data_IF_369675444876
#
_entry.id   IF_369675444876
#
_cell.length_a   1.000
_cell.length_b   1.000
_cell.length_c   1.000
_cell.angle_alpha   90.00
_cell.angle_beta   90.00
_cell.angle_gamma   90.00
#
_symmetry.space_group_name_H-M   'P 1'
#
loop_
_entity.id
_entity.type
_entity.pdbx_description
1 polymer ?
#
# COMPACT_ATOMS: atom_id res chain seq x y z
N UNK A 1 -22.63 -52.52 -13.39
CA UNK A 1 -22.04 -51.04 -13.16
C UNK A 1 -22.48 -50.25 -13.03
N UNK A 2 -22.74 -49.36 -11.75
CA UNK A 2 -23.62 -48.56 -11.50
C UNK A 2 -23.02 -47.06 -11.99
N UNK A 3 -24.30 -46.12 -12.70
CA UNK A 3 -23.86 -44.92 -13.00
C UNK A 3 -23.14 -44.44 -12.41
N UNK A 4 -21.86 -43.76 -12.93
CA UNK A 4 -21.62 -42.96 -11.58
C UNK A 4 -22.04 -41.42 -11.54
N UNK A 5 -22.77 -40.93 -10.49
CA UNK A 5 -23.34 -39.92 -10.64
C UNK A 5 -22.32 -38.39 -10.86
N UNK A 6 -22.57 -37.86 -11.93
CA UNK A 6 -21.53 -36.54 -12.18
C UNK A 6 -22.14 -35.88 -11.08
N UNK A 7 -21.26 -34.82 -10.56
CA UNK A 7 -21.27 -33.86 -9.46
C UNK A 7 -21.87 -32.24 -10.41
N UNK A 8 -22.79 -32.02 -10.04
CA UNK A 8 -23.27 -30.90 -10.62
C UNK A 8 -22.65 -29.31 -10.38
N UNK A 9 -22.13 -28.14 -11.05
CA UNK A 9 -21.16 -27.11 -10.73
C UNK A 9 -22.12 -26.80 -9.09
N UNK A 10 -23.57 -26.55 -9.14
CA UNK A 10 -23.86 -26.52 -7.87
C UNK A 10 -24.05 -27.42 -6.69
N UNK A 11 -23.83 -28.16 -6.82
CA UNK A 11 -23.13 -29.17 -5.75
C UNK A 11 -21.68 -28.95 -5.06
N UNK A 12 -20.99 -28.65 -6.50
CA UNK A 12 -19.23 -28.20 -5.98
C UNK A 12 -19.15 -27.15 -5.36
N UNK A 13 -20.20 -25.77 -5.91
CA UNK A 13 -20.00 -24.42 -4.89
C UNK A 13 -20.77 -24.75 -3.13
N UNK A 14 -21.65 -25.13 -3.09
CA UNK A 14 -22.40 -25.71 -1.75
C UNK A 14 -21.39 -26.39 -0.89
N UNK A 15 -20.72 -27.33 -1.23
CA UNK A 15 -19.21 -27.94 -0.89
C UNK A 15 -18.45 -27.62 -0.19
N UNK A 16 -18.11 -26.71 -1.48
CA UNK A 16 -16.90 -25.44 -0.98
C UNK A 16 -17.38 -24.28 0.00
N UNK A 17 -18.43 -23.95 0.27
CA UNK A 17 -18.94 -22.98 0.77
C UNK A 17 -19.36 -23.39 2.62
N UNK A 18 -19.81 -24.61 2.45
CA UNK A 18 -19.87 -25.52 4.22
C UNK A 18 -18.54 -25.38 4.27
N UNK A 19 -17.68 -26.02 3.48
CA UNK A 19 -15.88 -25.68 3.99
C UNK A 19 -15.38 -24.65 4.76
N UNK A 20 -15.67 -23.45 3.76
CA UNK A 20 -15.17 -22.30 4.15
C UNK A 20 -15.95 -21.98 5.32
N UNK A 21 -17.24 -22.09 5.62
CA UNK A 21 -17.66 -21.66 6.97
C UNK A 21 -16.70 -21.68 8.30
N UNK A 22 -16.54 -23.27 8.44
CA UNK A 22 -15.64 -23.59 9.26
C UNK A 22 -15.84 -24.67 10.48
N UNK A 23 -17.67 -24.06 10.23
CA UNK A 23 -18.46 -24.91 11.23
C UNK A 23 -18.61 -26.20 11.38
N UNK A 24 -18.07 -27.70 10.23
CA UNK A 24 -18.67 -28.36 10.28
C UNK A 24 -16.92 -29.24 10.02
N UNK A 25 -16.74 -30.38 10.44
CA UNK A 25 -15.94 -30.94 9.41
C UNK A 25 -16.04 -31.62 8.47
N UNK A 26 -15.24 -31.84 7.32
CA UNK A 26 -15.17 -32.32 6.37
C UNK A 26 -15.49 -33.71 5.94
N UNK A 27 -15.69 -34.58 7.07
CA UNK A 27 -16.12 -35.97 7.36
C UNK A 27 -17.68 -35.50 7.46
N UNK A 28 -17.89 -34.95 8.63
CA UNK A 28 -19.68 -34.15 8.54
C UNK A 28 -20.24 -33.99 7.07
N UNK A 29 -19.13 -32.91 6.42
CA UNK A 29 -20.11 -32.43 5.09
C UNK A 29 -20.31 -33.62 4.33
N UNK A 30 -19.44 -34.45 4.03
CA UNK A 30 -19.19 -35.80 3.48
C UNK A 30 -20.62 -36.89 3.34
N UNK A 31 -20.57 -36.82 4.51
CA UNK A 31 -21.88 -37.37 5.32
C UNK A 31 -22.80 -37.13 4.67
N UNK A 32 -23.00 -35.61 4.76
CA UNK A 32 -24.51 -35.25 4.42
C UNK A 32 -25.05 -34.80 2.99
N UNK A 33 -23.50 -34.68 2.33
CA UNK A 33 -23.58 -35.01 1.24
C UNK A 33 -23.86 -35.70 0.12
N UNK A 34 -23.62 -37.08 0.57
CA UNK A 34 -23.52 -38.53 0.20
C UNK A 34 -22.52 -38.84 -0.05
N UNK A 35 -21.41 -38.18 -0.15
CA UNK A 35 -20.18 -38.22 -1.19
C UNK A 35 -18.89 -38.89 -0.21
N UNK A 36 -18.05 -39.29 -0.77
CA UNK A 36 -17.05 -39.76 -0.18
C UNK A 36 -15.84 -38.68 0.14
N UNK A 37 -15.17 -38.62 1.42
CA UNK A 37 -14.27 -37.60 1.83
C UNK A 37 -13.02 -36.61 1.16
N UNK A 38 -12.54 -37.57 0.43
CA UNK A 38 -11.65 -37.95 -0.42
C UNK A 38 -12.11 -36.47 -1.63
N UNK A 39 -13.90 -37.05 -2.20
CA UNK A 39 -14.39 -36.12 -3.54
C UNK A 39 -14.80 -34.70 -2.72
N UNK A 40 -14.52 -34.77 -1.46
CA UNK A 40 -14.77 -33.31 -0.32
C UNK A 40 -13.50 -32.72 -0.94
N UNK A 41 -12.62 -32.91 -0.70
CA UNK A 41 -11.21 -32.45 0.08
C UNK A 41 -10.25 -32.04 -1.77
N UNK A 42 -10.90 -33.19 -2.53
CA UNK A 42 -10.39 -32.78 -3.96
C UNK A 42 -11.11 -31.16 -4.70
N UNK A 43 -12.90 -31.63 -4.80
CA UNK A 43 -13.40 -30.16 -5.12
C UNK A 43 -12.62 -28.62 -4.15
N UNK A 44 -12.57 -28.79 -3.20
CA UNK A 44 -11.66 -27.83 -2.64
C UNK A 44 -10.25 -27.50 -2.98
N UNK A 45 -9.83 -28.25 -3.23
CA UNK A 45 -8.55 -28.39 -3.64
C UNK A 45 -8.66 -27.76 -5.48
N UNK A 46 -9.46 -28.31 -6.05
CA UNK A 46 -9.48 -27.73 -7.52
C UNK A 46 -10.02 -26.26 -7.29
N UNK A 47 -11.10 -25.90 -6.77
CA UNK A 47 -11.30 -24.40 -6.56
C UNK A 47 -10.48 -23.50 -6.05
N UNK A 48 -9.40 -24.05 -4.83
CA UNK A 48 -8.32 -23.22 -4.72
C UNK A 48 -7.20 -23.40 -6.17
N UNK A 49 -7.11 -24.12 -6.54
CA UNK A 49 -6.25 -24.47 -8.14
C UNK A 49 -6.90 -22.94 -8.64
N UNK A 50 -8.08 -23.24 -8.69
CA UNK A 50 -8.97 -22.23 -10.18
C UNK A 50 -8.69 -20.77 -9.17
N UNK A 51 -9.11 -20.39 -8.19
CA UNK A 51 -8.58 -18.57 -7.27
C UNK A 51 -7.34 -18.16 -7.31
N UNK A 52 -6.15 -19.58 -7.51
CA UNK A 52 -4.67 -19.12 -7.26
C UNK A 52 -4.22 -18.89 -9.06
N UNK A 53 -5.07 -19.77 -10.00
CA UNK A 53 -5.34 -19.49 -11.68
C UNK A 53 -5.36 -17.86 -11.72
N UNK A 54 -6.98 -17.83 -11.04
CA UNK A 54 -7.62 -16.45 -11.09
C UNK A 54 -6.69 -15.15 -10.63
N UNK A 55 -5.50 -15.30 -9.65
CA UNK A 55 -5.16 -14.31 -8.67
C UNK A 55 -3.87 -14.10 -9.96
N UNK A 56 -3.07 -15.27 -10.32
CA UNK A 56 -1.80 -14.98 -11.29
C UNK A 56 -2.90 -14.49 -12.64
N UNK A 57 -3.87 -14.34 -13.24
CA UNK A 57 -3.94 -13.75 -14.43
C UNK A 57 -4.29 -12.22 -14.30
N UNK A 58 -4.95 -11.91 -13.05
CA UNK A 58 -5.19 -11.15 -12.83
C UNK A 58 -3.53 -10.27 -12.69
N UNK A 59 -3.02 -10.88 -11.81
CA UNK A 59 -1.43 -10.11 -11.84
C UNK A 59 -0.60 -10.33 -12.93
N UNK A 60 -1.14 -10.52 -13.72
CA UNK A 60 -0.59 -10.81 -15.41
C UNK A 60 -1.35 -9.23 -16.27
N UNK A 61 -2.72 -9.25 -15.64
CA UNK A 61 -3.77 -8.18 -16.02
C UNK A 61 -2.64 -7.04 -15.96
N UNK A 62 -2.48 -6.69 -14.48
CA UNK A 62 -2.05 -5.51 -13.64
C UNK A 62 -0.81 -5.66 -14.24
N UNK A 63 0.62 -6.07 -13.80
CA UNK A 63 1.43 -6.36 -14.91
C UNK A 63 1.81 -5.64 -16.30
N UNK A 64 0.83 -6.10 -16.96
CA UNK A 64 0.59 -5.48 -18.44
C UNK A 64 0.24 -4.24 -18.60
N UNK A 65 -0.73 -3.94 -17.40
CA UNK A 65 -1.28 -2.40 -17.13
C UNK A 65 0.28 -1.40 -16.79
N UNK A 66 1.07 -1.73 -16.29
CA UNK A 66 1.83 -1.42 -15.44
C UNK A 66 3.06 -1.03 -16.54
N UNK A 67 3.77 -2.22 -17.04
CA UNK A 67 4.45 -2.27 -18.37
C UNK A 67 4.08 -1.53 -19.55
N UNK A 68 2.88 -0.86 -19.90
CA UNK A 68 3.12 -0.43 -21.02
C UNK A 68 2.65 1.08 -21.05
N UNK A 69 2.26 1.16 -19.99
CA UNK A 69 2.06 3.10 -19.74
C UNK A 69 2.79 3.88 -18.90
N UNK A 70 3.87 4.61 -19.66
CA UNK A 70 4.60 5.84 -18.93
C UNK A 70 3.30 6.49 -18.01
N UNK A 71 3.68 6.28 -16.68
CA UNK A 71 2.68 6.85 -15.46
C UNK A 71 2.10 7.83 -15.94
N UNK A 72 1.00 8.09 -15.39
CA UNK A 72 0.29 9.68 -15.55
C UNK A 72 0.86 10.63 -14.77
N UNK A 73 1.62 10.97 -14.47
CA UNK A 73 2.54 11.45 -13.71
C UNK A 73 3.81 12.22 -14.28
N UNK A 74 4.54 11.18 -15.24
CA UNK A 74 5.39 11.88 -15.78
C UNK A 74 4.91 12.20 -17.07
N UNK A 75 3.59 11.63 -17.55
CA UNK A 75 3.15 12.64 -18.54
C UNK A 75 2.47 14.01 -18.24
N UNK A 76 2.20 13.97 -16.54
CA UNK A 76 1.45 15.60 -16.52
C UNK A 76 2.79 16.44 -16.69
N UNK A 77 4.26 15.48 -15.82
CA UNK A 77 5.23 16.50 -15.26
C UNK A 77 5.64 17.20 -17.19
N UNK A 78 5.67 16.57 -17.72
CA UNK A 78 5.75 16.82 -19.36
C UNK A 78 5.28 18.10 -19.84
N UNK A 79 3.79 17.79 -19.71
CA UNK A 79 3.06 18.45 -19.82
C UNK A 79 2.94 20.17 -18.94
N UNK A 80 3.37 20.00 -18.20
CA UNK A 80 4.10 21.05 -17.09
C UNK A 80 5.01 21.82 -17.66
N UNK A 81 5.98 20.94 -17.81
CA UNK A 81 7.21 21.67 -18.69
C UNK A 81 7.44 22.22 -19.98
N UNK A 82 6.23 21.81 -20.92
CA UNK A 82 6.07 22.14 -22.21
C UNK A 82 5.51 23.57 -21.90
N UNK A 83 4.07 23.69 -20.99
CA UNK A 83 3.38 24.69 -20.64
C UNK A 83 4.01 25.77 -20.29
N UNK A 84 4.57 25.71 -19.35
CA UNK A 84 5.87 26.48 -18.14
C UNK A 84 6.69 27.28 -19.14
N UNK A 85 7.40 26.69 -20.33
CA UNK A 85 7.98 27.15 -21.23
C UNK A 85 7.44 27.39 -22.18
N UNK A 86 6.31 27.02 -23.07
CA UNK A 86 5.47 27.91 -23.66
C UNK A 86 4.63 29.72 -23.25
N UNK A 87 4.67 29.25 -22.23
CA UNK A 87 3.97 30.73 -21.37
C UNK A 87 5.13 31.38 -21.49
N UNK A 88 5.91 31.50 -20.75
CA UNK A 88 7.43 31.85 -20.52
C UNK A 88 7.89 32.89 -21.45
N UNK A 89 8.27 31.72 -22.63
CA UNK A 89 8.48 31.87 -24.28
C UNK A 89 7.60 33.18 -24.71
N UNK A 90 5.93 33.04 -24.04
CA UNK A 90 5.41 33.80 -24.87
C UNK A 90 5.07 35.19 -24.40
N UNK A 91 5.72 35.29 -22.73
CA UNK A 91 5.54 36.27 -21.61
C UNK A 91 7.00 37.03 -22.79
N UNK A 92 7.94 36.57 -22.78
CA UNK A 92 9.33 37.32 -23.43
C UNK A 92 9.20 38.05 -24.22
N UNK A 93 8.27 36.93 -25.53
CA UNK A 93 8.28 37.67 -26.83
C UNK A 93 7.16 39.32 -26.80
N UNK A 94 6.12 39.08 -25.67
CA UNK A 94 4.72 39.88 -25.65
C UNK A 94 6.00 40.97 -25.13
N UNK A 95 6.65 40.72 -23.76
CA UNK A 95 7.85 42.05 -23.67
C UNK A 95 8.72 43.04 -25.12
N UNK A 96 9.14 41.65 -25.12
CA UNK A 96 10.23 42.17 -26.32
C UNK A 96 9.35 43.10 -27.57
N UNK A 97 8.43 42.62 -27.88
CA UNK A 97 7.98 43.19 -28.85
C UNK A 97 6.82 44.97 -28.54
N UNK A 98 6.57 44.96 -27.20
CA UNK A 98 6.33 46.09 -26.54
C UNK A 98 7.62 46.82 -26.34
N UNK A 99 8.71 46.48 -26.42
CA UNK A 99 9.98 46.96 -26.16
C UNK A 99 10.65 48.05 -27.44
N UNK A 100 10.72 46.71 -28.70
CA UNK A 100 11.13 47.15 -29.87
C UNK A 100 10.23 48.44 -30.37
N UNK A 101 9.05 48.69 -29.95
CA UNK A 101 8.05 49.17 -30.87
C UNK A 101 7.94 50.73 -30.38
N UNK A 102 8.54 50.91 -28.59
CA UNK A 102 9.39 52.03 -27.73
C UNK A 102 10.41 52.85 -28.12
N UNK A 103 10.46 54.01 -28.66
CA UNK A 103 11.95 54.73 -28.08
C UNK A 103 12.31 54.74 -26.99
N UNK A 104 12.11 54.02 -26.15
CA UNK A 104 12.78 54.33 -24.58
C UNK A 104 14.29 53.68 -24.24
N UNK A 105 15.15 53.86 -24.94
CA UNK A 105 16.30 53.39 -24.56
C UNK A 105 16.18 54.37 -23.17
N UNK A 106 16.82 53.75 -22.05
CA UNK A 106 17.11 54.66 -20.87
C UNK A 106 15.99 55.36 -20.17
N UNK A 107 14.56 54.47 -20.19
CA UNK A 107 13.32 54.54 -19.28
C UNK A 107 13.32 54.13 -18.07
N UNK A 108 12.26 54.13 -16.55
CA UNK A 108 12.27 53.72 -15.76
C UNK A 108 12.00 52.40 -15.72
N UNK A 109 11.68 51.92 -17.05
CA UNK A 109 10.27 50.70 -17.52
C UNK A 109 11.56 49.77 -17.80
N UNK A 110 12.81 50.23 -18.10
CA UNK A 110 14.46 49.78 -18.55
C UNK A 110 14.95 48.73 -17.23
N UNK A 111 14.65 49.78 -16.59
CA UNK A 111 15.43 49.58 -14.99
C UNK A 111 14.33 48.73 -14.26
N UNK A 112 13.75 48.50 -14.47
CA UNK A 112 12.62 47.28 -13.76
C UNK A 112 13.08 46.29 -14.66
N UNK A 113 12.81 46.08 -15.78
CA UNK A 113 13.31 44.95 -16.59
C UNK A 113 14.80 44.12 -16.17
N UNK A 114 15.33 45.32 -16.52
CA UNK A 114 16.82 44.91 -15.97
C UNK A 114 17.01 44.16 -14.24
N UNK A 115 15.96 44.80 -13.66
CA UNK A 115 16.02 44.13 -11.91
C UNK A 115 15.36 43.02 -12.19
N UNK A 116 14.13 43.16 -13.00
CA UNK A 116 13.21 41.46 -12.63
C UNK A 116 14.16 40.54 -13.39
N UNK A 117 15.21 40.76 -14.76
CA UNK A 117 16.25 40.00 -14.68
C UNK A 117 17.44 39.58 -14.37
N UNK A 118 17.54 39.88 -13.28
CA UNK A 118 18.46 40.21 -11.82
C UNK A 118 18.13 39.38 -11.15
N UNK A 119 16.93 39.07 -11.17
CA UNK A 119 15.76 38.69 -9.64
C UNK A 119 15.47 37.16 -10.64
N UNK A 120 15.39 36.87 -11.48
CA UNK A 120 15.22 35.39 -12.44
C UNK A 120 16.09 34.59 -12.49
N UNK A 121 17.44 35.15 -12.52
CA UNK A 121 18.91 34.68 -12.92
C UNK A 121 18.46 33.51 -11.71
N UNK A 122 18.70 33.94 -10.01
CA UNK A 122 18.54 32.73 -9.21
C UNK A 122 17.42 31.61 -9.32
N UNK A 123 16.23 32.21 -9.60
CA UNK A 123 15.41 31.20 -9.85
C UNK A 123 15.65 30.08 -11.19
N UNK A 124 16.05 30.39 -11.72
CA UNK A 124 16.71 29.83 -13.33
C UNK A 124 17.88 28.94 -12.86
N UNK A 125 18.62 29.42 -12.28
CA UNK A 125 20.03 28.46 -11.26
C UNK A 125 19.16 27.62 -10.16
N UNK A 126 18.36 27.92 -9.58
CA UNK A 126 18.08 27.01 -8.69
C UNK A 126 17.01 25.58 -9.37
N UNK A 127 16.22 26.03 -10.14
CA UNK A 127 15.29 25.15 -11.37
C UNK A 127 16.62 24.13 -11.99
N UNK A 128 17.95 24.40 -12.38
CA UNK A 128 18.55 24.11 -13.11
C UNK A 128 19.37 22.58 -12.25
N UNK A 129 19.82 23.31 -11.08
CA UNK A 129 20.20 22.25 -9.81
C UNK A 129 19.16 21.63 -9.75
N UNK A 130 18.07 21.76 -9.04
CA UNK A 130 16.75 20.92 -8.84
C UNK A 130 16.28 19.68 -9.96
N UNK A 131 16.96 19.87 -10.99
CA UNK A 131 16.97 18.66 -12.68
C UNK A 131 18.39 18.29 -11.97
N UNK A 132 19.39 18.98 -11.80
CA UNK A 132 20.33 18.30 -11.65
C UNK A 132 20.52 16.75 -10.50
N UNK A 133 20.12 17.63 -9.62
CA UNK A 133 19.40 16.82 -8.46
C UNK A 133 18.87 15.91 -8.71
N UNK A 134 17.67 15.65 -9.29
CA UNK A 134 16.73 14.94 -10.09
C UNK A 134 17.02 13.71 -10.68
N UNK A 135 18.32 14.17 -11.65
CA UNK A 135 18.78 13.44 -12.79
C UNK A 135 20.07 12.50 -11.57
N UNK A 136 20.63 12.83 -10.79
CA UNK A 136 21.08 11.85 -9.75
C UNK A 136 20.34 10.85 -9.46
N UNK A 137 19.06 10.84 -9.20
CA UNK A 137 18.01 10.45 -8.10
C UNK A 137 17.51 9.50 -8.62
N UNK A 138 17.33 9.95 -10.35
CA UNK A 138 16.60 8.95 -11.11
C UNK A 138 17.63 7.85 -11.53
N UNK A 139 18.77 8.22 -11.47
CA UNK A 139 20.26 7.20 -11.81
C UNK A 139 20.24 6.28 -10.91
N UNK A 140 19.96 6.62 -9.59
CA UNK A 140 20.09 5.88 -8.20
C UNK A 140 18.87 4.90 -8.54
N UNK A 141 17.77 5.46 -8.65
CA UNK A 141 16.43 4.35 -8.67
C UNK A 141 16.52 3.56 -9.75
N UNK A 142 17.45 3.43 -11.06
CA UNK A 142 17.33 2.75 -11.73
C UNK A 142 18.22 1.24 -11.64
N UNK A 143 19.50 2.08 -10.80
CA UNK A 143 20.04 1.12 -10.61
C UNK A 143 19.92 -0.19 -9.51
N UNK A 144 18.95 0.76 -8.24
CA UNK A 144 18.40 0.02 -7.97
C UNK A 144 17.55 -1.04 -8.24
N UNK A 145 16.90 -0.47 -9.28
CA UNK A 145 15.69 -1.70 -10.05
C UNK A 145 16.31 -2.51 -10.69
N UNK A 146 17.59 -1.97 -11.78
CA UNK A 146 18.50 -3.33 -12.12
C UNK A 146 19.13 -4.51 -11.14
N UNK A 147 19.59 -3.84 -9.93
CA UNK A 147 20.14 -4.82 -8.53
C UNK A 147 18.67 -5.64 -8.33
N UNK A 148 17.60 -5.43 -7.90
CA UNK A 148 16.42 -6.08 -8.06
C UNK A 148 15.94 -7.28 -9.15
N UNK A 149 16.34 -6.33 -10.20
CA UNK A 149 16.06 -7.80 -11.48
C UNK A 149 17.09 -8.66 -11.51
N UNK A 150 18.38 -8.52 -10.90
CA UNK A 150 19.29 -9.35 -11.18
C UNK A 150 19.24 -10.54 -9.82
N UNK A 151 18.23 -10.03 -8.82
CA UNK A 151 17.81 -10.95 -7.59
C UNK A 151 16.93 -11.72 -7.93
N UNK A 152 16.09 -11.30 -8.49
CA UNK A 152 14.73 -12.09 -8.90
C UNK A 152 15.48 -13.01 -10.51
N UNK A 153 15.82 -12.84 -11.09
CA UNK A 153 16.70 -13.68 -11.90
C UNK A 153 17.56 -14.57 -11.29
N UNK A 154 18.13 -14.66 -10.14
CA UNK A 154 19.36 -15.85 -9.81
C UNK A 154 18.04 -16.64 -8.44
N UNK A 155 17.09 -15.99 -7.86
CA UNK A 155 16.33 -16.80 -7.59
C UNK A 155 15.37 -17.76 -8.49
N UNK A 156 14.74 -17.01 -9.50
CA UNK A 156 14.11 -17.60 -10.89
C UNK A 156 15.23 -19.05 -10.98
N UNK A 157 16.87 -19.03 -10.93
CA UNK A 157 17.79 -20.09 -11.28
C UNK A 157 17.93 -21.03 -10.19
N UNK A 158 17.95 -20.44 -9.00
CA UNK A 158 17.49 -21.62 -7.96
C UNK A 158 16.28 -22.36 -7.83
N UNK A 159 15.80 -21.58 -8.04
CA UNK A 159 13.78 -22.32 -7.90
C UNK A 159 14.18 -23.10 -9.30
N UNK A 160 14.26 -23.14 -10.53
CA UNK A 160 14.48 -24.04 -11.51
C UNK A 160 15.41 -24.99 -10.96
N UNK A 161 16.29 -24.71 -10.27
CA UNK A 161 17.68 -25.86 -10.17
C UNK A 161 16.82 -27.11 -8.73
N UNK A 162 16.29 -26.37 -7.60
CA UNK A 162 16.27 -26.87 -7.02
C UNK A 162 14.51 -27.48 -6.64
N UNK A 163 13.58 -26.86 -8.29
CA UNK A 163 11.76 -27.68 -8.13
C UNK A 163 12.32 -28.49 -9.32
N UNK A 164 12.62 -28.29 -10.32
CA UNK A 164 12.59 -29.45 -11.39
C UNK A 164 12.89 -30.61 -10.93
N UNK A 165 13.73 -31.41 -10.16
CA UNK A 165 13.47 -32.77 -9.93
C UNK A 165 12.33 -33.16 -8.96
N UNK A 166 11.78 -32.35 -8.13
CA UNK A 166 10.22 -32.63 -7.26
C UNK A 166 9.42 -32.68 -8.48
N UNK A 167 9.36 -31.70 -9.34
CA UNK A 167 8.08 -31.83 -10.39
C UNK A 167 8.12 -32.96 -11.30
N UNK A 168 9.60 -33.36 -11.42
CA UNK A 168 9.80 -34.55 -12.58
C UNK A 168 9.35 -35.88 -11.78
N UNK A 169 9.68 -35.52 -10.65
CA UNK A 169 9.12 -36.78 -9.82
C UNK A 169 7.93 -37.47 -9.64
N UNK A 170 7.14 -35.97 -9.29
CA UNK A 170 5.51 -36.25 -8.93
C UNK A 170 4.72 -36.23 -10.43
N UNK A 171 5.53 -36.22 -11.66
CA UNK A 171 4.37 -36.11 -12.61
C UNK A 171 3.32 -35.06 -13.36
N UNK A 172 4.05 -33.84 -12.28
CA UNK A 172 3.08 -32.84 -12.73
C UNK A 172 3.29 -32.47 -14.13
N UNK A 173 2.02 -31.85 -14.63
CA UNK A 173 1.92 -31.55 -16.62
C UNK A 173 2.09 -30.02 -16.04
N UNK A 174 2.97 -29.70 -16.33
CA UNK A 174 3.33 -27.97 -16.19
C UNK A 174 3.55 -27.42 -17.47
N UNK A 175 3.59 -27.77 -18.59
CA UNK A 175 3.39 -27.50 -20.00
C UNK A 175 2.30 -26.26 -20.09
N UNK A 176 1.64 -26.43 -19.49
CA UNK A 176 0.35 -25.77 -18.92
C UNK A 176 0.46 -24.16 -18.22
N UNK A 177 2.08 -24.78 -17.27
CA UNK A 177 2.39 -23.57 -16.24
C UNK A 177 2.92 -22.69 -16.81
N UNK A 178 4.33 -23.20 -17.41
CA UNK A 178 5.01 -22.70 -18.21
C UNK A 178 4.79 -22.12 -19.17
N UNK A 179 4.00 -22.16 -20.21
CA UNK A 179 3.70 -21.13 -20.98
C UNK A 179 2.97 -19.66 -20.61
N UNK A 180 2.63 -19.80 -19.38
CA UNK A 180 1.95 -18.49 -18.97
C UNK A 180 3.10 -17.53 -18.62
N UNK A 181 4.19 -17.72 -18.59
CA UNK A 181 5.28 -17.19 -18.29
C UNK A 181 6.20 -16.54 -19.54
N UNK A 182 5.94 -16.79 -20.62
CA UNK A 182 6.12 -16.48 -21.90
C UNK A 182 6.58 -14.47 -21.60
N UNK A 183 7.66 -13.83 -22.13
CA UNK A 183 7.48 -12.56 -21.60
C UNK A 183 7.26 -12.17 -23.24
N UNK A 184 6.37 -11.46 -23.43
CA UNK A 184 5.72 -10.67 -24.96
C UNK A 184 7.11 -10.16 -25.94
N UNK A 185 7.26 -10.93 -27.21
CA UNK A 185 8.58 -9.71 -27.74
C UNK A 185 8.17 -8.71 -28.27
N UNK A 186 8.58 -7.44 -27.92
CA UNK A 186 8.50 -6.21 -27.89
C UNK A 186 8.03 -5.81 -30.05
N UNK A 187 7.29 -5.35 -30.35
CA UNK A 187 7.76 -4.46 -31.98
C UNK A 187 8.45 -3.58 -31.58
N UNK A 188 9.53 -3.47 -32.66
CA UNK A 188 10.38 -2.05 -33.21
C UNK A 188 9.50 -1.13 -33.49
N UNK A 189 9.16 0.20 -32.14
CA UNK A 189 8.60 0.99 -33.11
C UNK A 189 9.08 1.83 -33.83
N UNK A 190 8.46 2.09 -34.97
CA UNK A 190 8.67 3.44 -36.25
C UNK A 190 8.15 4.30 -35.87
N UNK A 191 8.57 5.51 -35.99
CA UNK A 191 7.35 6.20 -36.14
C UNK A 191 7.51 6.95 -36.92
N UNK A 192 6.05 7.08 -38.15
CA UNK A 192 5.63 7.65 -39.06
C UNK A 192 4.55 8.87 -38.64
N UNK A 193 5.19 9.93 -38.59
CA UNK A 193 4.46 11.92 -38.78
C UNK A 193 2.99 11.99 -39.18
N UNK A 194 2.18 11.76 -39.22
CA UNK A 194 1.25 12.89 -39.81
C UNK A 194 -0.02 12.11 -39.32
N UNK A 195 -0.90 13.25 -38.41
CA UNK A 195 -2.41 13.37 -38.75
C UNK A 195 -2.62 14.98 -38.39
N UNK A 196 -2.91 15.58 -39.64
CA UNK A 196 -3.35 16.37 -39.45
C UNK A 196 -4.87 17.18 -39.16
N UNK A 197 -5.48 17.79 -38.83
CA UNK A 197 -6.93 17.67 -38.09
C UNK A 197 -7.99 18.88 -38.18
N UNK A 198 -8.52 18.74 -39.71
CA UNK A 198 -9.31 20.12 -39.73
C UNK A 198 -10.42 20.21 -38.99
N UNK A 199 -10.54 21.66 -38.90
CA UNK A 199 -11.73 22.20 -38.37
C UNK A 199 -12.87 21.89 -38.47
N UNK A 200 -14.12 21.57 -37.29
CA UNK A 200 -15.75 21.41 -37.85
C UNK A 200 -16.17 22.00 -37.08
N UNK A 201 -16.27 23.42 -37.34
CA UNK A 201 -17.74 24.33 -36.47
C UNK A 201 -19.16 24.22 -36.98
N UNK A 202 -19.44 23.27 -36.24
CA UNK A 202 -21.50 22.93 -36.42
C UNK A 202 -22.24 23.42 -35.02
N UNK A 203 -23.14 24.13 -35.79
CA UNK A 203 -24.12 24.59 -34.97
C UNK A 203 -24.84 23.92 -33.99
N UNK A 204 -24.63 24.08 -32.41
CA UNK A 204 -25.59 23.64 -31.37
C UNK A 204 -25.97 24.45 -30.64
N UNK A 205 -27.00 24.40 -30.75
CA UNK A 205 -28.52 24.63 -29.87
C UNK A 205 -28.09 24.09 -28.05
N UNK A 206 -28.91 25.29 -27.33
CA UNK A 206 -28.56 25.26 -26.04
C UNK A 206 -29.61 24.26 -25.52
N UNK A 207 -28.86 23.04 -24.60
CA UNK A 207 -30.05 22.04 -24.03
C UNK A 207 -30.54 23.18 -22.52
N UNK A 208 -32.04 22.54 -23.20
CA UNK A 208 -33.38 22.46 -22.22
C UNK A 208 -32.94 22.27 -21.19
N UNK A 209 -33.12 22.94 -19.59
CA UNK A 209 -32.32 22.16 -18.61
C UNK A 209 -33.08 20.90 -18.24
N UNK A 210 -32.26 20.45 -17.87
CA UNK A 210 -32.78 18.88 -17.51
C UNK A 210 -34.08 18.77 -16.24
N UNK A 211 -34.72 18.12 -16.73
CA UNK A 211 -35.85 17.82 -15.84
C UNK A 211 -35.11 16.51 -14.50
N UNK A 212 -35.36 16.93 -13.32
CA UNK A 212 -34.18 16.40 -12.39
C UNK A 212 -34.92 14.93 -12.07
N UNK A 213 -34.48 13.91 -12.80
CA UNK A 213 -35.16 12.70 -12.54
C UNK A 213 -34.75 12.51 -11.16
N UNK A 214 -35.86 11.47 -10.86
CA UNK A 214 -35.85 10.60 -9.10
C UNK A 214 -34.40 10.41 -9.11
N UNK A 215 -33.48 10.61 -8.37
CA UNK A 215 -32.11 9.77 -8.20
C UNK A 215 -32.63 8.63 -7.52
N UNK A 216 -32.02 7.56 -8.47
CA UNK A 216 -32.50 6.22 -8.48
C UNK A 216 -30.59 5.87 -7.37
N UNK A 217 -31.01 5.42 -6.67
CA UNK A 217 -31.00 5.05 -5.78
C UNK A 217 -29.69 4.27 -6.41
N UNK A 218 -28.83 4.24 -6.72
CA UNK A 218 -27.97 2.94 -7.77
C UNK A 218 -27.56 2.23 -6.26
N UNK A 219 -27.95 1.22 -6.23
CA UNK A 219 -27.44 0.26 -5.18
C UNK A 219 -26.09 0.15 -4.66
N UNK A 220 -25.94 0.94 -3.20
CA UNK A 220 -24.55 1.16 -3.18
C UNK A 220 -23.61 -0.34 -3.48
N UNK A 221 -23.11 -0.28 -4.45
CA UNK A 221 -22.09 -2.08 -4.60
C UNK A 221 -21.58 -1.92 -3.13
N UNK A 222 -22.05 -3.27 -2.39
CA UNK A 222 -21.15 -2.99 -1.03
C UNK A 222 -20.08 -2.76 -1.05
N UNK A 223 -19.10 -2.17 -0.53
CA UNK A 223 -17.43 -1.81 -0.38
C UNK A 223 -17.74 -3.21 0.78
N UNK A 224 -17.15 -3.95 -0.09
CA UNK A 224 -16.40 -4.99 0.28
C UNK A 224 -15.40 -4.63 1.44
N UNK A 225 -15.45 -4.39 2.76
CA UNK A 225 -14.95 -4.30 3.51
C UNK A 225 -13.80 -5.48 4.31
N UNK A 226 -13.67 -6.06 3.61
CA UNK A 226 -12.89 -7.05 3.71
C UNK A 226 -11.15 -6.41 4.78
N UNK A 227 -10.58 -5.16 3.90
CA UNK A 227 -9.75 -4.67 4.43
C UNK A 227 -9.83 -4.18 6.14
N UNK A 228 -11.59 -3.59 6.54
CA UNK A 228 -11.27 -3.43 7.84
C UNK A 228 -11.42 -4.08 8.83
N UNK A 229 -11.99 -5.67 8.58
CA UNK A 229 -12.01 -6.95 9.43
C UNK A 229 -10.47 -7.09 9.63
N UNK A 230 -9.97 -7.21 8.21
CA UNK A 230 -8.02 -7.10 8.70
C UNK A 230 -7.23 -6.71 9.19
N UNK A 231 -8.15 -5.07 8.91
CA UNK A 231 -6.90 -4.42 9.40
C UNK A 231 -7.24 -4.31 11.13
N UNK A 232 -8.15 -4.33 11.16
CA UNK A 232 -8.77 -4.16 13.13
C UNK A 232 -7.46 -5.80 13.25
N UNK A 233 -8.03 -6.69 12.75
CA UNK A 233 -6.67 -8.37 13.43
C UNK A 233 -5.62 -7.78 13.55
N UNK A 234 -4.92 -7.29 12.49
CA UNK A 234 -3.63 -7.10 12.44
C UNK A 234 -3.00 -6.11 13.46
N UNK A 235 -4.33 -5.00 13.47
CA UNK A 235 -3.76 -4.20 14.56
C UNK A 235 -3.78 -4.55 15.70
N UNK A 236 -5.28 -5.33 15.99
CA UNK A 236 -5.07 -5.62 17.83
C UNK A 236 -4.15 -6.73 17.81
N UNK A 237 -3.87 -7.74 17.06
CA UNK A 237 -2.67 -8.84 17.16
C UNK A 237 -1.23 -7.93 17.44
N UNK A 238 -0.80 -6.86 16.60
CA UNK A 238 0.22 -6.22 16.91
C UNK A 238 0.52 -5.34 18.40
N UNK A 239 -0.94 -4.59 18.53
CA UNK A 239 -0.69 -4.04 20.05
C UNK A 239 -1.06 -5.08 21.44
N UNK A 240 -1.60 -5.61 20.72
CA UNK A 240 -0.84 -7.19 21.89
C UNK A 240 0.77 -7.45 21.54
N UNK A 241 1.19 -8.11 20.71
CA UNK A 241 2.49 -7.94 20.67
C UNK A 241 3.26 -6.96 21.22
N UNK A 242 3.05 -5.83 21.25
CA UNK A 242 3.69 -4.55 21.12
C UNK A 242 3.62 -4.48 22.43
N UNK A 243 2.40 -4.54 23.24
CA UNK A 243 2.58 -4.69 25.26
C UNK A 243 3.06 -6.11 25.47
N UNK A 244 3.18 -7.09 25.11
CA UNK A 244 3.90 -7.94 25.59
C UNK A 244 5.13 -7.91 25.50
N UNK A 245 5.56 -7.53 24.15
CA UNK A 245 6.89 -7.20 24.29
C UNK A 245 7.72 -6.31 25.38
N UNK A 246 7.06 -4.81 25.41
CA UNK A 246 7.22 -3.84 26.57
C UNK A 246 7.51 -4.66 27.99
N UNK A 247 6.35 -5.05 28.26
CA UNK A 247 5.98 -5.71 29.52
C UNK A 247 7.12 -6.86 30.08
N UNK A 248 7.87 -7.48 29.24
CA UNK A 248 8.44 -8.61 28.97
C UNK A 248 10.15 -8.09 29.25
N UNK A 249 10.63 -7.08 28.77
CA UNK A 249 11.90 -6.87 28.62
C UNK A 249 11.86 -5.58 29.71
N UNK A 250 10.65 -4.96 30.04
CA UNK A 250 10.65 -4.05 30.94
C UNK A 250 10.90 -4.69 32.36
N UNK A 251 10.31 -5.96 32.44
CA UNK A 251 9.93 -7.09 33.20
C UNK A 251 11.88 -7.58 33.76
N UNK A 252 12.07 -8.10 33.00
CA UNK A 252 13.29 -8.53 32.58
C UNK A 252 14.13 -7.80 32.98
N UNK A 253 14.46 -6.26 32.74
CA UNK A 253 15.44 -5.48 33.14
C UNK A 253 15.21 -4.71 35.04
N UNK A 254 14.29 -4.87 35.10
CA UNK A 254 13.76 -3.77 36.71
C UNK A 254 12.45 -5.09 37.22
N UNK A 255 12.52 -6.25 36.91
CA UNK A 255 11.36 -7.12 38.03
C UNK A 255 10.10 -6.68 37.88
N UNK A 256 9.51 -7.24 38.70
CA UNK A 256 7.92 -6.23 39.78
C UNK A 256 8.02 -5.81 39.60
N UNK A 257 6.92 -4.63 39.11
CA UNK A 257 5.91 -3.26 39.64
C UNK A 257 7.24 -2.04 39.24
N UNK A 258 8.16 -2.40 37.85
CA UNK A 258 8.69 -1.52 36.75
C UNK A 258 7.78 -0.06 36.88
N UNK A 259 6.29 -0.75 36.53
CA UNK A 259 5.21 0.29 36.15
C UNK A 259 5.12 1.33 37.07
N UNK A 260 5.55 1.06 38.14
CA UNK A 260 5.59 2.06 39.38
C UNK A 260 6.67 3.23 39.21
N UNK A 261 8.08 2.96 38.89
CA UNK A 261 9.18 3.30 39.14
C UNK A 261 9.57 4.16 37.49
N UNK A 262 9.20 2.85 36.01
CA UNK A 262 9.82 3.35 35.18
C UNK A 262 8.41 3.71 34.11
N UNK A 263 7.18 4.76 34.63
CA UNK A 263 6.41 4.61 33.62
C UNK A 263 6.70 6.55 33.68
N UNK A 264 5.94 7.35 32.88
CA UNK A 264 6.21 8.72 32.93
C UNK A 264 4.91 8.95 33.93
N UNK A 265 5.36 10.14 34.50
CA UNK A 265 4.40 10.94 35.74
C UNK A 265 2.87 10.56 35.58
N UNK A 266 2.32 10.61 36.19
CA UNK A 266 0.79 10.35 36.16
C UNK A 266 0.04 9.04 35.10
N UNK A 267 0.92 8.79 34.57
CA UNK A 267 0.44 7.28 33.68
C UNK A 267 0.01 6.18 34.72
N UNK A 268 1.09 6.27 35.70
CA UNK A 268 0.64 4.86 36.77
C UNK A 268 -0.73 5.02 37.53
N UNK A 269 -1.13 6.62 37.74
CA UNK A 269 -2.61 6.75 38.36
C UNK A 269 -3.70 5.94 37.41
N UNK A 270 -3.07 6.75 36.03
CA UNK A 270 -4.60 6.66 35.24
C UNK A 270 -4.66 5.08 35.02
N UNK A 271 -3.59 4.44 34.86
CA UNK A 271 -3.61 3.20 34.24
C UNK A 271 -4.81 1.90 35.66
N UNK A 272 -4.09 2.43 36.54
CA UNK A 272 -4.66 2.09 38.48
C UNK A 272 -6.02 1.89 38.26
N UNK A 273 -6.47 3.32 38.02
CA UNK A 273 -7.99 3.72 38.13
C UNK A 273 -8.71 2.85 36.91
N UNK A 274 -8.42 3.05 35.34
CA UNK A 274 -8.83 2.40 34.02
C UNK A 274 -9.13 0.72 34.82
N UNK A 275 -7.74 -0.18 35.74
CA UNK A 275 -8.15 -1.64 35.89
C UNK A 275 -8.84 -1.55 37.25
N UNK A 276 -9.20 -0.29 38.02
CA UNK A 276 -9.82 -0.01 38.95
C UNK A 276 -11.30 -0.53 39.23
N UNK A 277 -11.83 0.20 37.98
CA UNK A 277 -13.01 0.69 37.01
C UNK A 277 -13.97 -0.87 36.22
N UNK A 278 -12.63 -1.36 35.70
CA UNK A 278 -12.92 -2.94 35.17
C UNK A 278 -13.15 -3.60 36.09
N UNK A 279 -12.28 -4.00 37.22
CA UNK A 279 -12.55 -4.86 38.35
C UNK A 279 -14.09 -4.35 38.97
N UNK A 280 -14.72 -2.95 39.14
CA UNK A 280 -15.74 -2.38 39.63
C UNK A 280 -17.02 -3.15 38.67
N UNK A 281 -16.48 -3.15 37.72
CA UNK A 281 -17.68 -3.69 36.62
C UNK A 281 -17.69 -5.41 36.40
N UNK A 282 -16.71 -5.82 37.21
CA UNK A 282 -16.38 -7.68 36.92
C UNK A 282 -15.90 -7.99 35.86
N UNK A 283 -14.85 -7.14 35.16
CA UNK A 283 -14.15 -7.73 34.33
C UNK A 283 -12.83 -8.45 34.94
N UNK A 284 -12.32 -9.59 34.10
CA UNK A 284 -10.83 -10.41 34.94
C UNK A 284 -10.07 -9.11 35.05
N UNK A 285 -9.31 -9.24 36.10
CA UNK A 285 -7.93 -8.21 36.33
C UNK A 285 -6.55 -8.55 35.32
N UNK A 286 -6.28 -7.93 34.24
CA UNK A 286 -5.08 -8.11 33.56
C UNK A 286 -4.27 -7.52 34.51
N UNK A 287 -2.93 -7.15 33.74
CA UNK A 287 -1.96 -6.48 33.65
C UNK A 287 -2.00 -4.98 33.96
N UNK A 288 -1.21 -4.34 34.59
CA UNK A 288 -1.47 -2.75 34.40
C UNK A 288 -0.81 -2.43 33.36
N UNK A 289 -0.10 -2.88 32.40
CA UNK A 289 0.12 -2.52 31.34
C UNK A 289 -1.22 -2.95 30.12
N UNK A 290 -2.07 -3.71 30.42
CA UNK A 290 -3.29 -4.21 29.38
C UNK A 290 -4.29 -2.96 29.45
N UNK A 291 -4.25 -1.97 30.36
CA UNK A 291 -5.17 -0.58 30.77
C UNK A 291 -4.86 0.41 29.70
N UNK A 292 -3.04 0.44 29.00
CA UNK A 292 -2.39 1.00 28.54
C UNK A 292 -3.19 1.72 27.11
N UNK A 293 -3.32 2.96 26.77
CA UNK A 293 -3.91 3.64 25.78
C UNK A 293 -2.47 3.24 24.50
N UNK A 294 -2.80 3.41 23.18
CA UNK A 294 -1.75 3.19 22.44
C UNK A 294 -0.44 4.15 22.05
N UNK A 295 -0.98 5.82 22.72
CA UNK A 295 0.19 6.53 22.33
C UNK A 295 0.67 6.29 24.10
N UNK A 296 0.81 5.33 24.85
CA UNK A 296 1.63 5.68 25.93
C UNK A 296 2.51 4.67 25.97
N UNK A 297 2.27 3.81 24.68
CA UNK A 297 3.57 3.00 24.13
C UNK A 297 4.75 3.63 24.00
N UNK A 298 4.65 5.00 22.90
CA UNK A 298 5.87 6.04 22.80
C UNK A 298 6.14 6.62 23.51
N UNK A 299 5.26 7.25 24.76
CA UNK A 299 5.86 8.07 26.05
C UNK A 299 6.72 6.60 26.78
N UNK A 300 6.21 5.47 26.78
CA UNK A 300 6.97 5.05 27.81
C UNK A 300 8.48 4.48 27.32
N UNK A 301 8.58 3.91 25.88
CA UNK A 301 10.12 4.02 24.96
C UNK A 301 10.59 4.96 24.82
N UNK A 302 9.64 6.42 24.55
CA UNK A 302 11.22 7.66 24.18
C UNK A 302 11.51 7.94 25.45
N UNK A 303 11.00 7.31 26.86
CA UNK A 303 11.37 7.83 28.20
C UNK A 303 13.12 7.59 28.18
N UNK A 304 13.98 8.96 28.21
CA UNK A 304 14.88 8.50 28.03
C UNK A 304 16.01 7.46 29.38
N UNK A 305 15.64 7.36 30.34
CA UNK A 305 16.07 6.08 31.25
C UNK A 305 15.60 4.59 30.19
N UNK A 306 14.19 3.91 30.10
CA UNK A 306 13.82 3.32 29.38
C UNK A 306 14.61 2.88 27.89
N UNK A 307 14.63 4.28 27.12
CA UNK A 307 15.26 4.11 25.81
C UNK A 307 16.65 3.86 25.61
N UNK A 308 17.29 4.60 27.07
CA UNK A 308 18.97 3.74 26.59
C UNK A 308 19.52 2.57 28.04
N UNK A 309 18.13 1.74 28.55
CA UNK A 309 18.41 0.87 29.41
C UNK A 309 18.22 -0.22 28.33
N UNK A 310 16.82 -0.36 27.86
CA UNK A 310 16.30 -1.29 27.45
C UNK A 310 15.58 -1.41 25.78
N UNK A 311 15.34 -0.26 25.40
CA UNK A 311 14.95 -0.37 23.88
C UNK A 311 16.03 0.21 22.81
N UNK A 312 16.34 1.05 23.19
CA UNK A 312 17.88 1.34 22.35
C UNK A 312 18.49 0.25 21.82
N UNK A 313 19.36 -1.01 21.93
CA UNK A 313 19.67 -2.21 21.70
C UNK A 313 18.42 -2.90 20.68
N UNK A 314 17.50 -3.20 20.77
CA UNK A 314 16.53 -3.46 19.85
C UNK A 314 15.91 -2.61 18.79
N UNK A 315 15.67 -1.54 18.81
CA UNK A 315 15.41 -0.61 17.86
C UNK A 315 16.17 -0.21 17.11
N UNK A 316 17.38 0.96 17.56
CA UNK A 316 18.57 0.83 17.14
C UNK A 316 18.33 2.57 17.95
N UNK A 317 17.47 3.85 16.26
CA UNK A 317 17.00 4.67 16.42
C UNK A 317 15.58 4.85 17.30
N UNK A 318 15.34 6.07 18.22
CA UNK A 318 14.46 6.27 18.74
C UNK A 318 13.19 7.18 17.42
N UNK A 319 14.04 7.66 16.87
CA UNK A 319 12.98 8.30 15.97
C UNK A 319 12.27 7.27 14.89
N UNK A 320 12.84 6.40 14.91
CA UNK A 320 12.06 5.47 13.68
C UNK A 320 11.11 4.62 14.34
N UNK A 321 11.04 3.98 15.61
CA UNK A 321 9.95 3.94 16.41
C UNK A 321 9.02 4.81 16.32
N UNK A 322 9.40 5.92 17.13
CA UNK A 322 8.05 7.56 17.31
C UNK A 322 7.23 8.05 16.05
N UNK A 323 8.10 7.93 14.92
CA UNK A 323 7.51 7.73 13.88
C UNK A 323 6.58 6.80 13.32
N UNK A 324 7.17 5.79 13.54
CA UNK A 324 6.52 4.25 12.68
C UNK A 324 5.30 4.66 13.67
N UNK A 325 4.77 4.64 15.47
CA UNK A 325 3.98 4.77 16.17
C UNK A 325 2.95 6.05 15.64
N UNK A 326 3.41 6.77 15.48
CA UNK A 326 3.02 8.40 15.14
C UNK A 326 2.21 8.19 13.64
N UNK A 327 2.85 7.19 13.04
CA UNK A 327 2.04 7.13 11.45
C UNK A 327 0.83 6.06 11.72
N UNK A 328 0.91 4.92 12.45
CA UNK A 328 0.33 4.19 12.92
C UNK A 328 -1.14 4.77 14.04
N UNK A 329 -0.96 6.04 14.62
CA UNK A 329 -2.15 6.56 15.31
C UNK A 329 -3.26 7.14 14.44
N UNK A 330 -3.22 7.36 13.31
CA UNK A 330 -4.58 8.18 12.62
C UNK A 330 -5.17 7.02 11.93
N UNK A 331 -4.13 5.37 11.65
CA UNK A 331 -4.49 4.53 10.74
C UNK A 331 -5.80 3.49 12.27
N UNK A 332 -4.98 3.74 13.28
CA UNK A 332 -5.87 2.66 14.71
C UNK A 332 -7.15 3.78 15.17
N UNK A 333 -7.26 4.68 14.66
CA UNK A 333 -8.10 5.82 15.36
C UNK A 333 -9.30 5.34 14.08
N UNK A 334 -9.27 5.40 13.24
CA UNK A 334 -9.86 5.02 11.88
C UNK A 334 -10.55 3.57 11.99
N UNK A 335 -9.59 2.47 12.23
CA UNK A 335 -9.55 1.41 12.55
C UNK A 335 -11.08 1.11 13.55
N UNK A 336 -10.42 1.75 14.71
CA UNK A 336 -11.28 1.59 15.96
C UNK A 336 -12.76 2.11 15.83
N UNK A 337 -12.54 2.72 15.31
CA UNK A 337 -14.30 3.73 14.83
C UNK A 337 -14.64 3.38 13.80
N UNK A 338 -14.18 2.18 13.54
CA UNK A 338 -15.27 1.90 11.66
C UNK A 338 -14.99 2.77 11.25
N UNK A 339 -14.40 4.10 10.58
CA UNK A 339 -14.12 4.50 9.58
C UNK A 339 -13.72 4.22 8.45
N UNK A 340 -13.90 4.28 7.14
CA UNK A 340 -13.29 3.93 5.92
C UNK A 340 -11.53 4.45 6.00
N UNK A 341 -10.89 2.79 5.98
CA UNK A 341 -9.81 3.17 5.70
C UNK A 341 -9.55 3.20 4.42
N UNK A 342 -8.61 3.75 3.79
CA UNK A 342 -8.08 4.03 2.46
C UNK A 342 -6.99 3.36 2.19
N UNK A 343 -6.64 3.07 0.95
CA UNK A 343 -5.46 1.79 0.20
C UNK A 343 -3.98 2.65 1.11
N UNK A 344 -3.93 3.72 1.43
CA UNK A 344 -2.27 3.96 1.55
C UNK A 344 -2.47 4.11 3.09
N UNK A 345 -4.04 4.09 4.15
CA UNK A 345 -3.68 4.03 5.91
C UNK A 345 -3.35 2.32 5.84
N UNK A 346 -4.16 1.44 4.84
CA UNK A 346 -3.70 -0.02 4.75
C UNK A 346 -2.16 -0.23 4.44
N UNK A 347 -1.76 0.37 3.34
CA UNK A 347 -0.33 0.08 3.54
C UNK A 347 0.41 0.27 4.84
N UNK A 348 -0.02 1.67 4.75
CA UNK A 348 0.87 1.89 6.39
C UNK A 348 0.84 1.05 7.67
N UNK A 349 -0.24 0.59 7.46
CA UNK A 349 -0.56 -0.33 8.77
C UNK A 349 0.02 -1.97 8.38
N UNK A 350 0.48 -2.22 7.26
CA UNK A 350 0.89 -3.67 7.37
C UNK A 350 2.77 -3.27 7.49
N UNK A 351 3.57 -2.44 6.55
CA UNK A 351 4.83 -1.86 6.68
C UNK A 351 4.78 -1.40 8.10
N UNK A 352 4.67 -0.45 8.83
CA UNK A 352 5.28 -0.44 9.89
C UNK A 352 4.70 -0.99 11.21
N UNK A 353 3.82 -2.39 11.06
CA UNK A 353 3.50 -3.30 11.73
C UNK A 353 4.65 -4.40 11.78
N UNK A 354 5.17 -4.83 10.21
CA UNK A 354 5.91 -5.63 9.81
C UNK A 354 7.38 -5.09 10.14
N UNK A 355 7.69 -3.92 9.85
CA UNK A 355 9.11 -3.38 10.22
C UNK A 355 9.17 -3.37 12.03
N UNK A 356 8.03 -3.05 12.83
CA UNK A 356 8.60 -2.86 14.49
C UNK A 356 8.33 -4.13 14.99
N UNK A 357 7.25 -4.78 14.37
CA UNK A 357 7.89 -6.29 14.98
C UNK A 357 8.87 -7.00 14.81
N UNK A 358 9.39 -7.19 13.56
CA UNK A 358 10.83 -7.58 13.48
C UNK A 358 12.26 -7.08 14.11
N UNK A 359 11.60 -5.62 14.52
CA UNK A 359 12.94 -5.10 15.62
C UNK A 359 12.36 -5.28 17.24
N UNK A 360 11.36 -5.93 17.23
CA UNK A 360 11.04 -7.21 18.65
C UNK A 360 11.73 -7.98 19.60
N UNK A 361 11.23 -8.96 17.99
CA UNK A 361 12.12 -10.43 17.72
C UNK A 361 13.22 -11.16 17.53
N UNK A 362 14.05 -9.43 17.09
CA UNK A 362 15.18 -10.36 16.51
C UNK A 362 16.37 -9.50 17.52
#
# INVERSE_FOLDING_TARGET
>A
MGARKQFTPEFKREAVQLLESGSRPASEIARELGIALVAVMKVAQQDWMEDMSSVATGFKSELHKWALQPTPIEKAIESLKKNLAAEAASMVAGLETTLAASAFKDSPTQTVLDAMKQDWDPIAKALKSAQEKWAVETDTFAKIADSWRKELARERASWATTWNPVQVAWALDTTRFLRTFELPRMPKISLDPAWEAPVFLETLELPRAPQVAPKTILARRPFKNYRMAESYDLLSDFERDLRDFIHDVMFEVFGTGWEKSRLPSGMYGKWAEKRQKARASGESSERLIDYADFTDYVSIISQNNNWNEVFRSQFGRLQFVQESLYRLQPVRVCTMHSRILTREMWLILQTETMLLSERMWN
#
